data_IF_333428965835
#
_entry.id   IF_333428965835
#
_cell.length_a   1.000
_cell.length_b   1.000
_cell.length_c   1.000
_cell.angle_alpha   90.00
_cell.angle_beta   90.00
_cell.angle_gamma   90.00
#
_symmetry.space_group_name_H-M   'P 1'
#
loop_
_entity.id
_entity.type
_entity.pdbx_description
1 polymer ?
#
# COMPACT_ATOMS: atom_id res chain seq x y z
N UNK A 1 10.75 18.70 -10.44
CA UNK A 1 10.21 18.48 -9.67
C UNK A 1 8.87 17.72 -9.82
N UNK A 2 8.69 16.66 -10.78
CA UNK A 2 7.78 16.73 -11.09
C UNK A 2 7.34 14.73 -10.87
N UNK A 3 7.82 13.84 -9.72
CA UNK A 3 7.58 12.47 -10.45
C UNK A 3 6.96 11.57 -8.85
N UNK A 4 5.94 12.61 -8.12
CA UNK A 4 5.03 12.11 -6.84
C UNK A 4 3.58 11.87 -7.81
N UNK A 5 3.19 12.18 -8.72
CA UNK A 5 1.90 11.72 -8.93
C UNK A 5 1.76 10.35 -9.48
N UNK A 6 2.67 9.62 -10.07
CA UNK A 6 2.21 8.40 -10.41
C UNK A 6 2.53 7.26 -9.01
N UNK A 7 3.57 7.95 -8.11
CA UNK A 7 3.52 7.12 -6.37
C UNK A 7 1.97 7.21 -5.98
N UNK A 8 1.70 8.59 -5.81
CA UNK A 8 0.34 8.96 -5.20
C UNK A 8 -0.41 7.48 -5.71
N UNK A 9 -0.75 7.96 -6.98
CA UNK A 9 -2.19 6.92 -8.06
C UNK A 9 -1.67 5.14 -7.81
N UNK A 10 -0.70 5.40 -7.68
CA UNK A 10 -0.24 3.63 -7.13
C UNK A 10 -0.82 3.36 -5.73
N UNK A 11 -0.62 4.30 -4.76
CA UNK A 11 -0.82 3.86 -3.41
C UNK A 11 -2.53 4.18 -2.69
N UNK A 12 -2.87 5.11 -3.96
CA UNK A 12 -4.63 5.49 -4.32
C UNK A 12 -4.92 3.88 -4.65
N UNK A 13 -4.52 3.35 -5.88
CA UNK A 13 -4.93 1.86 -6.50
C UNK A 13 -4.67 0.73 -5.06
N UNK A 14 -4.22 0.77 -4.59
CA UNK A 14 -3.53 -1.01 -3.39
C UNK A 14 -4.54 -0.19 -2.66
N UNK A 15 -4.59 0.86 -2.09
CA UNK A 15 -5.64 1.44 -1.20
C UNK A 15 -7.23 0.66 -1.30
N UNK A 16 -7.50 1.35 -2.46
CA UNK A 16 -8.81 0.44 -2.93
C UNK A 16 -8.98 -0.79 -2.78
N UNK A 17 -7.98 -1.94 -3.76
CA UNK A 17 -7.60 -3.20 -3.44
C UNK A 17 -7.97 -3.83 -2.23
N UNK A 18 -7.37 -3.22 -0.91
CA UNK A 18 -7.59 -3.61 0.35
C UNK A 18 -9.25 -3.14 0.58
N UNK A 19 -9.96 -2.35 -0.01
CA UNK A 19 -10.92 -1.51 0.43
C UNK A 19 -11.97 -2.81 -0.13
N UNK A 20 -11.87 -3.34 -1.72
CA UNK A 20 -12.20 -4.04 -1.92
C UNK A 20 -12.60 -5.75 -1.14
N UNK A 21 -11.49 -6.08 -0.15
CA UNK A 21 -11.17 -7.37 0.63
C UNK A 21 -11.65 -6.94 1.61
N UNK A 22 -12.54 -6.15 2.04
CA UNK A 22 -13.26 -5.97 3.25
C UNK A 22 -12.47 -4.99 4.59
N UNK A 23 -11.82 -4.35 4.05
CA UNK A 23 -10.54 -3.04 4.90
C UNK A 23 -11.65 -1.88 4.89
N UNK A 24 -11.56 -1.66 6.09
CA UNK A 24 -12.15 0.08 6.18
C UNK A 24 -11.69 1.09 5.57
N UNK A 25 -10.88 1.27 4.77
CA UNK A 25 -9.59 2.45 3.83
C UNK A 25 -10.93 3.52 3.88
N UNK A 26 -10.57 4.23 4.22
CA UNK A 26 -11.04 5.75 3.51
C UNK A 26 -9.88 7.16 3.17
N UNK A 27 -10.14 8.05 2.87
CA UNK A 27 -9.19 9.14 2.46
C UNK A 27 -8.68 9.49 3.07
N UNK A 28 -8.54 9.46 4.78
CA UNK A 28 -7.78 9.66 6.11
C UNK A 28 -6.73 8.97 6.00
N UNK A 29 -6.61 7.53 6.52
CA UNK A 29 -5.90 6.34 6.14
C UNK A 29 -4.90 6.64 4.86
N UNK A 30 -5.12 7.18 3.27
CA UNK A 30 -4.57 6.46 2.09
C UNK A 30 -3.92 7.82 2.50
N UNK A 31 -4.50 9.44 2.76
CA UNK A 31 -3.30 10.66 2.85
C UNK A 31 -2.33 10.03 4.61
N UNK A 32 -2.50 9.41 5.42
CA UNK A 32 -1.90 9.34 6.34
C UNK A 32 -0.26 8.05 5.49
N UNK A 33 -1.12 7.31 4.74
CA UNK A 33 -0.08 6.27 4.40
C UNK A 33 0.78 7.68 3.11
N UNK A 34 0.22 7.95 1.96
CA UNK A 34 0.64 8.58 1.26
C UNK A 34 1.93 9.71 2.18
N UNK A 35 1.62 10.11 3.04
CA UNK A 35 2.79 10.89 3.93
C UNK A 35 3.83 10.05 4.73
N UNK A 36 3.35 9.13 5.33
CA UNK A 36 4.55 7.79 5.34
C UNK A 36 5.23 7.14 4.60
N UNK A 37 4.69 7.03 3.82
CA UNK A 37 5.67 6.84 1.82
C UNK A 37 6.80 7.88 2.01
N UNK A 38 6.16 8.75 1.91
CA UNK A 38 6.98 10.57 1.18
C UNK A 38 8.26 10.82 2.87
N UNK A 39 7.96 10.30 3.60
CA UNK A 39 9.31 10.40 4.67
C UNK A 39 9.93 9.09 4.58
N UNK A 40 9.74 7.96 4.09
CA UNK A 40 10.00 6.82 3.94
C UNK A 40 10.93 7.10 2.29
N UNK A 41 11.40 5.67 2.13
CA UNK A 41 11.41 5.64 0.40
C UNK A 41 10.51 5.11 -0.60
N UNK A 42 9.87 5.35 -1.28
CA UNK A 42 8.76 4.79 -2.00
C UNK A 42 9.16 3.95 -2.69
N UNK A 43 10.83 3.86 -3.55
CA UNK A 43 11.52 2.79 -4.22
C UNK A 43 12.11 1.73 -3.83
N UNK A 44 11.89 1.32 -2.21
CA UNK A 44 11.84 -0.14 -1.88
C UNK A 44 10.53 -0.80 -1.44
N UNK A 45 10.72 -1.16 -1.68
CA UNK A 45 8.82 -2.65 -0.89
C UNK A 45 8.77 -2.82 0.40
N UNK A 46 9.64 -3.11 1.30
CA UNK A 46 10.03 -3.38 2.62
C UNK A 46 9.03 -1.59 3.20
N UNK A 47 9.71 -0.77 2.56
CA UNK A 47 9.55 0.78 3.20
C UNK A 47 7.96 0.82 3.04
N UNK A 48 7.88 0.53 1.83
CA UNK A 48 5.96 0.74 1.77
C UNK A 48 5.33 -0.65 2.36
N UNK A 49 5.53 -1.94 2.21
CA UNK A 49 5.44 -2.74 3.19
C UNK A 49 4.85 -2.20 4.87
N UNK A 50 6.42 -1.64 5.45
CA UNK A 50 5.87 -1.18 6.72
C UNK A 50 5.28 0.07 7.36
N UNK A 51 5.12 1.07 6.03
CA UNK A 51 4.48 2.02 6.12
C UNK A 51 3.03 1.44 5.99
N UNK A 52 2.62 0.91 5.13
CA UNK A 52 1.03 0.21 4.70
C UNK A 52 0.29 -0.19 6.13
N UNK A 53 1.33 -1.20 6.62
CA UNK A 53 1.19 -2.03 8.29
C UNK A 53 1.02 -1.01 9.51
N UNK A 54 1.72 -0.07 9.14
CA UNK A 54 1.89 0.80 10.59
C UNK A 54 0.47 1.81 10.41
N UNK A 55 0.55 2.52 8.92
CA UNK A 55 -0.64 3.22 9.01
C UNK A 55 -2.21 3.23 8.72
N UNK A 56 -2.32 1.69 7.93
CA UNK A 56 -3.12 1.02 7.60
C UNK A 56 -4.15 -0.03 8.35
N UNK A 57 -3.30 -0.44 8.87
CA UNK A 57 -3.55 -1.57 10.45
C UNK A 57 -3.95 -1.34 11.46
N UNK A 58 -5.40 -1.02 11.63
CA UNK A 58 -5.86 -1.28 13.41
C UNK A 58 -6.01 -2.69 13.99
N UNK A 59 -5.99 -3.63 13.40
CA UNK A 59 -6.51 -4.48 13.98
C UNK A 59 -5.87 -5.51 13.71
N UNK A 60 -5.45 -6.66 14.77
CA UNK A 60 -4.57 -7.84 14.00
C UNK A 60 -5.34 -8.75 13.19
N UNK A 61 -6.41 -8.88 12.97
CA UNK A 61 -7.44 -10.06 11.95
C UNK A 61 -7.41 -9.17 10.50
N UNK A 62 -6.91 -7.86 10.28
CA UNK A 62 -6.12 -7.18 9.03
C UNK A 62 -5.59 -7.71 8.70
N UNK A 63 -4.66 -7.91 9.59
CA UNK A 63 -2.97 -8.33 8.94
C UNK A 63 -3.07 -9.33 7.77
N UNK A 64 -3.65 -10.36 8.40
CA UNK A 64 -3.52 -11.41 6.73
C UNK A 64 -4.29 -11.43 5.53
N UNK A 65 -4.89 -10.05 5.92
CA UNK A 65 -5.80 -9.53 4.69
C UNK A 65 -5.01 -8.31 3.48
N UNK A 66 -4.05 -7.96 4.61
CA UNK A 66 -3.21 -6.72 4.03
C UNK A 66 -1.77 -7.33 3.60
N UNK A 67 -1.30 -8.32 4.17
CA UNK A 67 -0.21 -9.51 3.93
C UNK A 67 -0.37 -10.43 2.52
N UNK A 68 -1.20 -10.33 2.29
CA UNK A 68 -2.28 -11.34 0.84
C UNK A 68 -2.48 -9.81 -0.21
N UNK A 69 -3.03 -9.08 -0.11
CA UNK A 69 -3.20 -8.16 -1.16
C UNK A 69 -1.93 -7.22 -1.36
N UNK A 70 -1.22 -6.91 -0.21
CA UNK A 70 0.42 -6.47 -0.68
C UNK A 70 1.29 -7.29 -1.67
N UNK A 71 1.06 -8.68 -1.40
CA UNK A 71 1.89 -9.34 -1.96
C UNK A 71 1.63 -9.41 -3.68
N UNK A 72 -0.05 -10.04 -3.73
CA UNK A 72 -0.63 -9.88 -4.80
C UNK A 72 -0.13 -8.40 -5.67
N UNK A 73 -0.59 -7.46 -5.25
CA UNK A 73 -0.02 -6.37 -5.56
C UNK A 73 0.77 -5.81 -6.39
N UNK A 74 2.29 -5.74 -5.34
CA UNK A 74 3.55 -5.31 -5.53
C UNK A 74 4.45 -6.40 -5.54
N UNK A 75 4.18 -7.76 -5.60
CA UNK A 75 5.11 -9.00 -5.97
C UNK A 75 4.95 -10.03 -7.02
N UNK A 76 3.31 -9.97 -7.34
CA UNK A 76 2.71 -11.02 -8.45
C UNK A 76 2.94 -10.58 -10.06
N UNK A 77 2.83 -9.06 -10.03
CA UNK A 77 3.77 -8.29 -11.54
C UNK A 77 5.36 -8.61 -11.34
N UNK A 78 5.61 -9.42 -10.58
CA UNK A 78 7.42 -9.76 -10.58
C UNK A 78 7.65 -10.97 -11.29
N UNK A 79 6.64 -11.84 -11.60
CA UNK A 79 6.73 -12.89 -12.70
C UNK A 79 6.76 -12.25 -14.18
N UNK A 80 7.86 -12.31 -14.06
CA UNK A 80 8.44 -11.94 -15.53
C UNK A 80 7.92 -13.63 -16.25
N UNK A 81 6.97 -13.32 -17.54
CA UNK A 81 6.97 -14.19 -18.49
C UNK A 81 8.07 -14.61 -19.15
N UNK A 82 8.92 -15.63 -19.28
CA UNK A 82 10.06 -15.62 -20.18
C UNK A 82 9.68 -15.73 -21.53
#
# INVERSE_FOLDING_TARGET
MHDGAPVVKLLVHFGRELRNEGLPIGSDEINNFCNAVAVLDPGDVDDLYWSGRATLIARRDHISIYDRVFRRFFLSERETKF
#
